data_IF_593728130039
#
_entry.id   IF_593728130039
#
_cell.length_a   1.000
_cell.length_b   1.000
_cell.length_c   1.000
_cell.angle_alpha   90.00
_cell.angle_beta   90.00
_cell.angle_gamma   90.00
#
_symmetry.space_group_name_H-M   'P 1'
#
loop_
_entity.id
_entity.type
_entity.pdbx_description
1 polymer ?
#
# COMPACT_ATOMS: atom_id res chain seq x y z
N UNK A 1 -0.91 -15.62 -15.21
CA UNK A 1 -1.81 -14.02 -15.46
C UNK A 1 -0.88 -13.82 -13.66
N UNK A 2 -0.73 -14.92 -12.74
CA UNK A 2 -0.57 -13.87 -11.07
C UNK A 2 1.01 -13.74 -11.40
N UNK A 3 1.32 -13.90 -12.31
CA UNK A 3 3.38 -12.87 -12.27
C UNK A 3 2.76 -11.34 -11.70
N UNK A 4 2.17 -10.74 -12.20
CA UNK A 4 1.49 -9.54 -12.17
C UNK A 4 1.32 -8.90 -10.08
N UNK A 5 0.64 -9.59 -10.16
CA UNK A 5 0.55 -9.70 -8.38
C UNK A 5 1.48 -9.81 -7.59
N UNK A 6 2.40 -10.91 -8.03
CA UNK A 6 3.76 -11.23 -7.12
C UNK A 6 4.85 -10.21 -7.71
N UNK A 7 4.87 -9.54 -8.77
CA UNK A 7 6.05 -8.67 -8.76
C UNK A 7 5.22 -7.34 -8.65
N UNK A 8 4.17 -7.09 -8.23
CA UNK A 8 3.54 -5.93 -7.58
C UNK A 8 3.65 -5.63 -6.31
N UNK A 9 3.55 -7.27 -5.38
CA UNK A 9 3.70 -6.92 -4.12
C UNK A 9 4.92 -7.50 -3.83
N UNK A 10 6.22 -8.18 -4.11
CA UNK A 10 7.77 -8.23 -4.78
C UNK A 10 8.39 -6.30 -4.26
N UNK A 11 7.87 -5.67 -4.91
CA UNK A 11 8.33 -4.32 -5.47
C UNK A 11 7.28 -3.59 -4.28
N UNK A 12 6.73 -4.04 -4.07
CA UNK A 12 5.81 -3.33 -2.20
C UNK A 12 6.68 -3.91 -1.26
N UNK A 13 7.09 -4.84 -0.62
CA UNK A 13 8.32 -5.59 -0.23
C UNK A 13 9.16 -4.54 -0.08
N UNK A 14 9.89 -4.13 -1.06
CA UNK A 14 11.35 -3.86 -1.58
C UNK A 14 10.84 -2.40 -1.14
N UNK A 15 10.32 -1.49 -1.63
CA UNK A 15 10.28 -0.10 -1.19
C UNK A 15 9.35 -0.24 0.52
N UNK A 16 9.19 -0.94 1.06
CA UNK A 16 9.30 -1.07 2.28
C UNK A 16 10.40 -1.43 3.12
N UNK A 17 11.49 -1.85 2.95
CA UNK A 17 12.38 -2.81 3.24
C UNK A 17 12.87 -1.75 4.84
N UNK A 18 12.81 -0.33 4.31
CA UNK A 18 13.32 0.32 5.22
C UNK A 18 11.96 0.54 6.45
N UNK A 19 11.28 0.54 6.07
CA UNK A 19 10.12 0.10 7.41
C UNK A 19 10.60 -0.94 8.21
N UNK A 20 11.20 -1.90 8.19
CA UNK A 20 11.68 -3.01 8.76
C UNK A 20 12.04 -2.48 10.46
N UNK A 21 12.81 -1.54 10.22
CA UNK A 21 13.09 -0.68 11.31
C UNK A 21 12.64 -0.31 12.46
N UNK A 22 11.49 0.02 11.73
CA UNK A 22 10.34 0.53 13.00
C UNK A 22 9.27 -0.43 13.42
N UNK A 23 8.97 -0.58 14.95
CA UNK A 23 8.47 -2.11 15.43
C UNK A 23 6.82 -1.92 14.99
N UNK A 24 6.18 -0.58 14.86
CA UNK A 24 5.17 -0.26 14.36
C UNK A 24 4.83 -0.62 12.85
N UNK A 25 5.45 -0.91 11.98
CA UNK A 25 5.65 -0.72 10.85
C UNK A 25 6.17 -1.64 9.83
N UNK A 26 6.78 -2.85 11.26
CA UNK A 26 7.44 -4.01 10.79
C UNK A 26 5.82 -4.82 10.58
N UNK A 27 4.46 -4.96 10.74
CA UNK A 27 3.69 -5.82 10.41
C UNK A 27 3.21 -5.69 9.09
N UNK A 28 3.06 -4.81 8.64
CA UNK A 28 2.63 -4.21 7.26
C UNK A 28 3.99 -4.78 6.58
N UNK A 29 5.41 -4.73 6.58
CA UNK A 29 6.00 -5.14 5.68
C UNK A 29 5.96 -7.12 5.74
N UNK A 30 5.97 -7.70 6.89
CA UNK A 30 5.70 -8.94 6.86
C UNK A 30 4.24 -9.26 5.77
N UNK A 31 3.49 -8.58 6.35
CA UNK A 31 2.02 -9.18 5.74
C UNK A 31 2.74 -8.81 3.84
N UNK A 32 3.31 -8.02 3.26
CA UNK A 32 3.45 -8.13 1.96
C UNK A 32 4.62 -9.11 1.72
N UNK A 33 5.44 -9.43 2.60
CA UNK A 33 6.44 -10.18 2.39
C UNK A 33 5.59 -11.70 2.29
N UNK A 34 4.94 -11.86 3.43
CA UNK A 34 3.88 -13.41 3.65
C UNK A 34 3.07 -13.24 1.78
N UNK A 35 2.48 -11.73 1.38
CA UNK A 35 1.83 -12.19 0.15
C UNK A 35 2.09 -12.18 -0.84
N UNK A 36 3.35 -11.71 -0.94
CA UNK A 36 4.17 -12.14 -2.19
C UNK A 36 4.78 -13.51 -2.38
N UNK A 37 5.28 -14.14 -1.20
CA UNK A 37 5.95 -15.40 -1.39
C UNK A 37 4.10 -16.38 -1.59
N UNK A 38 3.11 -16.07 -0.84
CA UNK A 38 1.84 -17.03 -1.36
C UNK A 38 1.56 -16.80 -2.93
N UNK A 39 1.28 -15.85 -3.64
CA UNK A 39 1.53 -15.13 -4.83
C UNK A 39 3.01 -16.01 -5.94
N UNK A 40 3.53 -16.11 -5.58
CA UNK A 40 5.00 -16.88 -5.91
C UNK A 40 4.84 -18.29 -6.11
N UNK A 41 4.22 -18.52 -4.89
CA UNK A 41 4.18 -20.27 -4.96
C UNK A 41 2.36 -20.54 -5.78
N UNK A 42 1.92 -19.69 -5.60
CA UNK A 42 0.37 -19.56 -6.56
C UNK A 42 0.91 -19.56 -8.16
N UNK A 43 2.23 -19.25 -8.58
CA UNK A 43 2.77 -19.65 -10.05
C UNK A 43 2.71 -21.00 -10.24
N UNK A 44 2.08 -21.50 -11.28
CA UNK A 44 1.92 -23.01 -11.71
C UNK A 44 3.39 -23.24 -11.75
N UNK A 45 4.45 -22.81 -12.75
CA UNK A 45 6.03 -22.67 -12.72
C UNK A 45 6.51 -23.26 -11.57
N UNK A 46 6.22 -22.43 -10.56
CA UNK A 46 6.66 -22.31 -9.54
C UNK A 46 6.34 -23.65 -8.91
N UNK A 47 4.77 -23.50 -8.67
CA UNK A 47 3.82 -24.25 -7.65
C UNK A 47 4.22 -25.86 -8.46
N UNK A 48 4.43 -26.65 -9.49
CA UNK A 48 5.00 -27.90 -9.82
C UNK A 48 6.61 -28.45 -10.17
N UNK A 49 7.25 -26.95 -9.73
CA UNK A 49 8.86 -27.20 -9.60
C UNK A 49 9.41 -27.67 -8.11
N UNK A 50 8.53 -26.80 -6.65
CA UNK A 50 9.02 -27.05 -5.76
C UNK A 50 7.98 -27.93 -5.31
N UNK A 51 6.95 -28.14 -5.51
CA UNK A 51 6.41 -29.42 -4.72
C UNK A 51 6.61 -30.59 -4.84
N UNK A 52 7.54 -31.16 -5.71
CA UNK A 52 8.64 -32.76 -6.04
C UNK A 52 9.32 -32.23 -4.35
N UNK A 53 10.13 -31.28 -4.47
CA UNK A 53 11.23 -30.63 -3.46
C UNK A 53 10.82 -31.07 -2.27
N UNK A 54 9.17 -30.60 -1.95
CA UNK A 54 8.83 -30.88 -0.46
C UNK A 54 8.29 -32.18 -0.01
N UNK A 55 7.84 -32.73 -1.42
CA UNK A 55 7.70 -34.75 -1.37
C UNK A 55 6.79 -34.83 -2.02
N UNK A 56 6.76 -33.91 -3.05
CA UNK A 56 5.22 -34.25 -4.33
C UNK A 56 3.88 -34.72 -3.55
N UNK A 57 3.32 -33.74 -2.67
CA UNK A 57 2.14 -34.53 -2.09
C UNK A 57 1.28 -33.05 -1.91
N UNK A 58 1.79 -32.15 -2.78
CA UNK A 58 0.91 -30.56 -2.08
C UNK A 58 0.86 -30.17 -1.50
N UNK A 59 2.46 -30.25 -0.55
CA UNK A 59 2.60 -29.82 0.38
C UNK A 59 2.95 -28.36 0.43
N UNK A 60 2.93 -27.59 -0.79
CA UNK A 60 2.98 -26.45 -1.80
C UNK A 60 2.02 -25.58 -1.19
N UNK A 61 0.69 -26.55 -1.15
CA UNK A 61 -0.58 -25.99 -0.97
C UNK A 61 -0.64 -25.47 0.19
N UNK A 62 -0.38 -25.74 1.28
CA UNK A 62 -0.54 -25.97 2.83
C UNK A 62 0.39 -24.52 2.64
N UNK A 63 2.19 -24.85 2.54
CA UNK A 63 2.22 -23.65 2.78
C UNK A 63 1.89 -22.41 2.41
N UNK A 64 1.44 -22.36 0.74
CA UNK A 64 0.97 -21.16 -0.03
C UNK A 64 -0.41 -20.96 1.26
N UNK A 65 -1.12 -21.61 1.66
CA UNK A 65 -2.61 -21.20 2.66
C UNK A 65 -1.97 -20.65 3.75
N UNK A 66 -0.59 -21.11 4.92
CA UNK A 66 -0.43 -20.77 5.94
C UNK A 66 0.38 -19.46 5.82
N UNK A 67 1.01 -19.47 4.34
CA UNK A 67 1.45 -17.78 4.21
C UNK A 67 -0.09 -17.16 4.54
N UNK A 68 -0.51 -17.32 3.56
CA UNK A 68 -1.88 -16.33 3.17
C UNK A 68 -2.52 -15.98 4.78
N UNK A 69 -2.86 -16.92 5.27
CA UNK A 69 -3.35 -16.42 6.66
C UNK A 69 -2.59 -15.96 7.63
N UNK A 70 -1.53 -16.04 7.67
CA UNK A 70 -0.19 -15.19 7.97
C UNK A 70 0.08 -13.48 7.74
N UNK A 71 -0.21 -13.68 6.12
CA UNK A 71 -0.48 -12.02 5.16
C UNK A 71 -1.79 -11.51 5.75
N UNK A 72 -2.92 -12.09 5.60
CA UNK A 72 -3.48 -11.74 5.78
C UNK A 72 -4.03 -11.16 8.10
N UNK A 73 -3.80 -11.97 8.57
CA UNK A 73 -3.39 -11.82 10.03
C UNK A 73 -2.53 -10.64 10.24
N UNK A 74 -1.24 -10.56 9.64
CA UNK A 74 -0.28 -9.42 9.95
C UNK A 74 -0.68 -7.82 9.06
N UNK A 75 -1.88 -7.74 7.99
CA UNK A 75 -2.52 -6.74 7.15
C UNK A 75 -3.01 -6.56 8.10
N UNK A 76 -4.27 -7.13 9.00
CA UNK A 76 -5.18 -6.92 10.05
C UNK A 76 -4.43 -6.17 11.54
N UNK A 77 -2.88 -6.64 11.92
CA UNK A 77 -2.91 -6.08 13.18
C UNK A 77 -2.33 -4.84 12.46
N UNK A 78 -1.51 -4.51 11.17
CA UNK A 78 -1.39 -3.47 10.98
C UNK A 78 -2.12 -2.23 10.96
N UNK A 79 -3.30 -2.85 10.33
CA UNK A 79 -4.28 -1.63 10.70
C UNK A 79 -5.20 -1.35 11.65
N UNK A 80 -5.00 -2.38 12.55
CA UNK A 80 -5.11 -1.92 13.64
C UNK A 80 -4.47 -1.10 15.18
N UNK A 81 -3.00 -1.24 14.85
CA UNK A 81 -2.16 -0.41 14.83
C UNK A 81 -2.30 0.89 14.33
N UNK A 82 -2.71 1.06 13.00
CA UNK A 82 -2.84 2.56 12.68
C UNK A 82 -3.94 3.15 13.41
N UNK A 83 -5.30 2.50 13.36
CA UNK A 83 -6.93 2.46 13.66
C UNK A 83 -6.91 3.38 14.96
N UNK A 84 -6.47 2.05 15.48
CA UNK A 84 -6.85 2.04 17.04
C UNK A 84 -5.83 3.21 18.38
N UNK A 85 -6.20 4.28 19.08
CA UNK A 85 -5.24 4.93 19.88
C UNK A 85 -5.37 3.84 21.34
N UNK A 86 -6.78 3.19 21.71
CA UNK A 86 -6.77 2.95 22.94
C UNK A 86 -5.69 1.64 22.97
N UNK A 87 -4.88 1.54 23.43
CA UNK A 87 -4.08 0.40 24.60
C UNK A 87 -4.57 -0.68 24.62
N UNK A 88 -5.54 -0.73 25.59
CA UNK A 88 -6.07 -1.98 25.90
C UNK A 88 -6.92 -2.96 25.34
N UNK A 89 -7.97 -2.25 24.58
CA UNK A 89 -8.58 -2.74 23.72
C UNK A 89 -7.83 -3.02 22.45
N UNK A 90 -6.93 -2.55 21.93
CA UNK A 90 -5.64 -3.35 21.06
C UNK A 90 -5.01 -4.34 21.47
N UNK A 91 -5.07 -4.48 22.47
CA UNK A 91 -4.29 -5.83 23.11
C UNK A 91 -5.05 -7.02 22.88
N UNK A 92 -6.27 -6.82 23.56
CA UNK A 92 -7.18 -7.85 23.55
C UNK A 92 -7.25 -8.04 22.13
N UNK A 93 -7.90 -6.99 21.26
CA UNK A 93 -8.55 -7.90 19.82
C UNK A 93 -7.11 -8.32 18.93
N UNK A 94 -5.86 -7.82 19.42
CA UNK A 94 -4.66 -8.70 19.20
C UNK A 94 -4.26 -9.89 19.63
N UNK A 95 -4.60 -10.32 20.68
CA UNK A 95 -4.83 -11.31 21.39
C UNK A 95 -5.74 -12.51 20.66
N UNK A 96 -6.99 -11.96 20.69
CA UNK A 96 -8.22 -12.75 20.27
C UNK A 96 -7.72 -13.19 18.53
N UNK A 97 -7.17 -12.15 17.69
CA UNK A 97 -6.83 -12.64 16.72
C UNK A 97 -5.48 -13.09 16.28
N UNK A 98 -4.50 -13.27 17.32
CA UNK A 98 -3.34 -14.28 17.37
C UNK A 98 -3.99 -15.66 17.98
N UNK A 99 -5.03 -16.10 18.94
CA UNK A 99 -5.86 -17.19 19.11
C UNK A 99 -6.65 -17.84 17.61
N UNK A 100 -7.14 -16.92 17.15
CA UNK A 100 -8.01 -17.02 15.54
C UNK A 100 -6.91 -17.81 15.05
N UNK A 101 -5.93 -17.07 14.49
CA UNK A 101 -4.74 -17.69 13.55
C UNK A 101 -4.36 -19.08 14.26
N UNK A 102 -3.95 -18.92 15.15
CA UNK A 102 -3.39 -20.62 15.69
C UNK A 102 -4.23 -21.60 15.04
N UNK A 103 -5.38 -21.16 15.81
CA UNK A 103 -6.44 -21.87 15.83
C UNK A 103 -7.07 -22.37 14.36
N UNK A 104 -7.03 -21.36 13.49
CA UNK A 104 -7.31 -21.27 12.26
C UNK A 104 -5.58 -22.20 11.53
N UNK A 105 -4.84 -21.97 11.77
CA UNK A 105 -3.76 -22.46 11.19
C UNK A 105 -3.23 -24.09 12.18
N UNK A 106 -3.96 -24.74 12.73
CA UNK A 106 -3.75 -26.19 13.18
C UNK A 106 -4.75 -26.69 12.36
N UNK A 107 -6.24 -26.08 12.49
CA UNK A 107 -7.13 -26.47 11.59
C UNK A 107 -7.01 -27.10 10.31
N UNK A 108 -6.42 -25.82 9.53
CA UNK A 108 -5.73 -26.20 8.34
C UNK A 108 -4.90 -27.01 7.83
N UNK A 109 -3.81 -27.38 9.18
CA UNK A 109 -2.88 -28.31 8.66
C UNK A 109 -3.36 -29.35 8.97
N UNK A 110 -4.01 -29.96 9.58
CA UNK A 110 -4.90 -31.07 10.35
C UNK A 110 -6.00 -31.53 9.56
N UNK A 111 -6.47 -30.58 8.87
CA UNK A 111 -7.37 -31.30 7.90
C UNK A 111 -6.46 -31.25 6.60
N UNK A 112 -5.44 -30.74 6.22
CA UNK A 112 -4.17 -31.34 5.19
C UNK A 112 -3.70 -32.63 5.25
N UNK A 113 -3.22 -32.74 6.65
CA UNK A 113 -2.97 -33.64 6.63
C UNK A 113 -3.66 -34.96 7.00
N UNK A 114 -4.88 -35.44 7.39
CA UNK A 114 -6.27 -35.80 7.49
C UNK A 114 -6.12 -36.18 5.88
N UNK A 115 -6.18 -35.47 4.83
CA UNK A 115 -6.53 -35.57 3.80
C UNK A 115 -5.38 -36.53 2.62
N UNK A 116 -5.65 -37.23 1.94
CA UNK A 116 -5.02 -38.12 0.98
C UNK A 116 -4.90 -37.34 -0.33
N UNK A 117 -3.30 -37.01 -0.12
CA UNK A 117 -3.25 -35.93 -1.46
C UNK A 117 -2.23 -36.45 -2.36
N UNK A 118 -2.44 -37.43 -3.40
CA UNK A 118 -1.84 -38.56 -3.97
C UNK A 118 -0.86 -37.59 -5.05
N UNK A 119 -1.13 -37.07 -5.75
CA UNK A 119 -0.92 -36.07 -6.75
C UNK A 119 -0.46 -34.62 -6.85
N UNK A 120 0.58 -34.04 -7.03
CA UNK A 120 0.29 -33.19 -7.77
C UNK A 120 -0.68 -31.88 -7.87
N UNK A 121 -1.10 -31.31 -7.97
CA UNK A 121 -2.46 -30.37 -8.60
C UNK A 121 -2.82 -29.07 -7.56
N UNK A 122 -2.94 -28.52 -8.53
CA UNK A 122 -3.25 -26.85 -7.88
C UNK A 122 -4.17 -26.57 -7.83
N UNK A 123 -5.00 -26.90 -8.19
CA UNK A 123 -6.41 -27.00 -7.94
C UNK A 123 -7.25 -27.95 -6.82
N UNK A 124 -6.24 -27.70 -5.66
CA UNK A 124 -6.61 -28.61 -4.92
C UNK A 124 -8.34 -28.42 -4.36
N UNK A 125 -9.23 -27.11 -4.48
CA UNK A 125 -10.60 -27.52 -4.32
C UNK A 125 -11.33 -28.31 -5.35
N UNK A 126 -10.86 -28.35 -6.51
CA UNK A 126 -11.43 -29.30 -8.16
C UNK A 126 -11.40 -30.45 -7.42
N UNK A 127 -9.88 -31.25 -7.08
CA UNK A 127 -9.34 -32.47 -7.16
C UNK A 127 -9.50 -33.35 -5.75
N UNK A 128 -9.52 -32.81 -4.77
CA UNK A 128 -9.98 -32.99 -3.44
C UNK A 128 -11.03 -32.24 -2.92
N UNK A 129 -11.57 -32.39 -3.16
CA UNK A 129 -12.75 -31.00 -2.59
C UNK A 129 -14.01 -32.17 -1.50
N UNK A 130 -14.06 -33.67 -2.17
CA UNK A 130 -14.77 -34.84 -1.87
C UNK A 130 -14.47 -35.14 -0.36
N UNK A 131 -13.15 -34.53 0.06
CA UNK A 131 -12.38 -35.07 0.95
C UNK A 131 -12.93 -34.31 2.15
N UNK A 132 -12.98 -34.96 3.55
CA UNK A 132 -13.71 -33.81 4.56
C UNK A 132 -12.36 -33.46 5.28
N UNK A 133 -11.30 -33.98 5.27
CA UNK A 133 -9.71 -33.29 5.42
C UNK A 133 -9.77 -31.92 4.28
N UNK A 134 -10.12 -32.06 3.20
CA UNK A 134 -9.57 -31.06 2.33
C UNK A 134 -10.60 -30.04 2.38
N UNK A 135 -12.13 -30.01 2.97
CA UNK A 135 -13.10 -29.33 3.13
C UNK A 135 -12.94 -28.58 4.25
N UNK A 136 -12.41 -28.91 5.34
CA UNK A 136 -11.73 -28.51 6.81
C UNK A 136 -10.79 -27.44 6.35
N UNK A 137 -9.78 -28.12 5.65
CA UNK A 137 -8.78 -27.16 5.33
C UNK A 137 -9.22 -25.60 3.98
N UNK A 138 -10.01 -26.24 2.88
CA UNK A 138 -10.62 -25.00 2.23
C UNK A 138 -11.24 -24.15 3.91
N UNK A 139 -12.31 -24.80 3.72
CA UNK A 139 -13.28 -23.77 4.32
C UNK A 139 -12.85 -22.88 6.05
N UNK A 140 -11.72 -23.37 6.30
CA UNK A 140 -11.61 -23.10 7.53
C UNK A 140 -10.30 -21.80 6.96
N UNK A 141 -9.47 -22.05 5.68
CA UNK A 141 -8.62 -21.25 5.12
C UNK A 141 -9.78 -19.74 4.76
N UNK A 142 -10.82 -20.14 4.15
CA UNK A 142 -11.89 -19.46 3.30
C UNK A 142 -12.05 -18.77 4.36
N UNK A 143 -12.74 -18.69 5.34
CA UNK A 143 -13.64 -18.22 6.55
C UNK A 143 -12.90 -17.25 7.51
N UNK A 144 -11.69 -17.97 7.93
CA UNK A 144 -10.47 -16.96 8.33
C UNK A 144 -9.86 -15.98 7.33
N UNK A 145 -9.66 -15.93 6.15
CA UNK A 145 -9.55 -14.52 5.52
C UNK A 145 -10.64 -14.01 5.27
N UNK A 146 -11.80 -14.10 4.74
CA UNK A 146 -13.22 -13.40 4.95
C UNK A 146 -13.31 -12.96 5.90
N UNK A 147 -13.30 -13.33 7.60
CA UNK A 147 -13.56 -12.64 8.38
C UNK A 147 -12.40 -11.59 8.76
N UNK A 148 -11.16 -11.59 8.86
CA UNK A 148 -9.86 -10.58 8.63
C UNK A 148 -10.02 -9.36 7.72
N UNK A 149 -10.46 -9.94 6.70
CA UNK A 149 -11.08 -8.87 5.52
C UNK A 149 -12.29 -7.89 5.86
N UNK A 150 -13.22 -9.09 6.10
CA UNK A 150 -14.48 -8.27 6.76
C UNK A 150 -14.00 -7.20 7.82
N UNK A 151 -13.54 -7.49 9.18
CA UNK A 151 -13.09 -6.65 10.19
C UNK A 151 -12.03 -5.73 9.97
N UNK A 152 -11.02 -5.74 8.40
CA UNK A 152 -10.52 -4.78 8.30
C UNK A 152 -11.48 -3.81 7.88
N UNK A 153 -12.27 -3.73 6.86
CA UNK A 153 -13.32 -3.07 6.22
C UNK A 153 -14.16 -3.08 6.97
N UNK A 154 -14.64 -3.26 8.33
CA UNK A 154 -14.91 -2.59 9.58
C UNK A 154 -14.64 -1.80 10.05
N UNK A 155 -12.95 -2.06 10.34
CA UNK A 155 -12.42 -0.67 11.30
C UNK A 155 -12.24 0.61 10.26
N UNK A 156 -11.87 0.17 9.50
CA UNK A 156 -11.23 0.88 8.19
C UNK A 156 -12.70 1.85 8.37
N UNK A 157 -13.74 1.33 8.22
CA UNK A 157 -15.17 2.07 7.78
C UNK A 157 -15.40 3.14 9.04
N UNK A 158 -15.87 2.50 10.12
CA UNK A 158 -16.02 3.12 11.63
C UNK A 158 -14.63 4.36 11.46
N UNK A 159 -13.48 3.96 10.82
CA UNK A 159 -12.78 5.26 10.91
C UNK A 159 -12.81 6.27 10.43
N UNK A 160 -13.55 6.36 8.85
CA UNK A 160 -13.39 7.06 7.70
C UNK A 160 -13.33 8.63 8.13
N UNK A 161 -14.22 8.40 8.69
CA UNK A 161 -14.78 9.95 9.52
C UNK A 161 -13.89 10.60 10.13
N UNK A 162 -12.73 10.15 10.62
CA UNK A 162 -11.81 11.18 11.34
C UNK A 162 -10.97 11.76 10.29
N UNK A 163 -10.59 11.37 9.24
CA UNK A 163 -9.59 10.93 8.15
C UNK A 163 -9.75 12.33 7.35
N UNK A 164 -9.21 13.44 7.79
CA UNK A 164 -9.72 14.56 7.32
C UNK A 164 -8.82 14.48 5.69
N UNK A 165 -7.68 13.87 5.20
CA UNK A 165 -6.94 13.88 4.14
C UNK A 165 -7.78 12.80 2.67
N UNK A 166 -7.90 13.47 1.79
CA UNK A 166 -8.46 12.82 0.28
C UNK A 166 -7.88 11.64 0.27
N UNK A 167 -6.14 11.91 -0.04
CA UNK A 167 -5.75 10.47 -0.09
C UNK A 167 -5.35 9.57 0.56
N UNK A 168 -6.04 9.42 2.10
CA UNK A 168 -6.38 8.70 2.60
C UNK A 168 -7.61 8.04 1.89
N UNK A 169 -8.60 8.96 1.91
CA UNK A 169 -10.13 8.28 1.90
C UNK A 169 -10.31 7.88 0.22
N UNK A 170 -9.38 7.62 -0.67
CA UNK A 170 -9.33 7.18 -1.82
C UNK A 170 -8.14 5.97 -2.00
N UNK A 171 -7.26 5.65 -1.12
CA UNK A 171 -6.60 4.66 -0.51
C UNK A 171 -7.50 3.76 0.15
N UNK A 172 -8.27 3.89 1.02
CA UNK A 172 -9.62 3.16 2.01
C UNK A 172 -9.96 2.74 0.61
N UNK A 173 -10.82 3.26 -0.06
CA UNK A 173 -11.73 3.11 -1.15
C UNK A 173 -11.81 2.27 -2.43
N UNK A 174 -9.80 2.13 -2.63
CA UNK A 174 -9.39 0.62 -3.04
C UNK A 174 -8.87 -0.43 -2.19
N UNK A 175 -8.72 -0.03 -1.26
CA UNK A 175 -8.32 -1.30 0.09
C UNK A 175 -9.82 -2.11 -0.04
N UNK A 176 -10.83 -1.56 0.10
CA UNK A 176 -12.00 -1.87 0.08
C UNK A 176 -12.98 -2.59 -0.99
N UNK A 177 -12.58 -1.97 -2.35
CA UNK A 177 -13.06 -2.64 -3.55
C UNK A 177 -12.27 -3.61 -3.70
N UNK A 178 -10.85 -3.75 -3.59
CA UNK A 178 -9.96 -4.84 -3.60
C UNK A 178 -10.06 -5.61 -2.80
N UNK A 179 -10.83 -5.78 -1.39
CA UNK A 179 -11.07 -6.84 -0.34
C UNK A 179 -12.54 -7.25 -1.17
N UNK A 180 -13.69 -6.38 -1.77
CA UNK A 180 -14.63 -7.08 -2.13
C UNK A 180 -14.68 -7.70 -3.22
N UNK A 181 -13.87 -7.66 -3.85
CA UNK A 181 -13.29 -8.47 -5.40
C UNK A 181 -12.56 -9.69 -4.78
N UNK A 182 -11.95 -9.69 -3.98
CA UNK A 182 -11.30 -10.79 -3.40
C UNK A 182 -12.27 -11.85 -2.95
N UNK A 183 -13.16 -11.46 -1.84
CA UNK A 183 -14.18 -12.24 -1.41
C UNK A 183 -15.18 -12.59 -2.39
N UNK A 184 -14.95 -12.17 -3.72
CA UNK A 184 -15.92 -12.42 -4.69
C UNK A 184 -15.46 -13.78 -5.41
N UNK A 185 -14.04 -13.66 -5.66
CA UNK A 185 -13.37 -14.39 -6.48
C UNK A 185 -13.62 -15.92 -5.30
N UNK A 186 -13.08 -15.57 -4.61
CA UNK A 186 -13.26 -16.89 -2.79
C UNK A 186 -14.50 -17.38 -3.00
N UNK A 187 -15.53 -16.85 -2.86
CA UNK A 187 -16.59 -17.40 -2.76
C UNK A 187 -17.09 -17.76 -3.94
N UNK A 188 -16.61 -17.76 -5.28
CA UNK A 188 -17.28 -18.12 -6.42
C UNK A 188 -16.19 -19.54 -6.93
N UNK A 189 -15.13 -19.78 -5.88
CA UNK A 189 -14.22 -20.92 -6.23
C UNK A 189 -14.81 -21.30 -5.56
N UNK A 190 -15.36 -21.93 -4.34
CA UNK A 190 -15.95 -22.15 -2.90
C UNK A 190 -17.34 -22.90 -3.62
N UNK A 191 -18.30 -22.33 -4.43
CA UNK A 191 -19.29 -22.71 -4.98
C UNK A 191 -18.68 -23.50 -6.03
N UNK A 192 -18.12 -22.96 -7.16
CA UNK A 192 -17.49 -23.85 -8.04
C UNK A 192 -17.23 -25.23 -7.64
N UNK A 193 -16.42 -25.52 -6.48
CA UNK A 193 -15.90 -26.63 -5.98
C UNK A 193 -16.92 -27.48 -5.29
N UNK A 194 -17.98 -26.99 -4.92
CA UNK A 194 -19.17 -27.53 -4.44
C UNK A 194 -20.02 -28.16 -5.50
N UNK A 195 -20.25 -27.29 -6.82
CA UNK A 195 -20.81 -27.70 -7.58
C UNK A 195 -20.36 -28.73 -8.42
N UNK A 196 -18.97 -28.66 -8.83
CA UNK A 196 -18.41 -29.77 -9.33
C UNK A 196 -18.82 -30.98 -8.87
N UNK A 197 -18.16 -31.04 -7.66
CA UNK A 197 -18.37 -32.21 -6.45
C UNK A 197 -20.41 -32.63 -6.70
N UNK A 198 -21.27 -31.99 -7.15
CA UNK A 198 -22.24 -32.20 -7.10
C UNK A 198 -22.67 -33.01 -8.73
N UNK A 199 -22.24 -32.61 -9.76
CA UNK A 199 -22.55 -32.69 -10.92
C UNK A 199 -21.30 -33.20 -11.91
N UNK A 200 -21.33 -34.20 -12.76
CA UNK A 200 -20.27 -34.73 -13.55
C UNK A 200 -20.21 -34.64 -14.92
N UNK A 201 -20.34 -33.05 -14.88
CA UNK A 201 -20.44 -32.83 -16.26
C UNK A 201 -19.97 -31.66 -17.35
N UNK A 202 -18.85 -32.92 -18.32
CA UNK A 202 -18.41 -31.71 -18.81
C UNK A 202 -18.69 -31.18 -19.92
N UNK A 203 -18.83 -29.72 -19.56
CA UNK A 203 -18.98 -29.01 -20.63
C UNK A 203 -17.97 -27.33 -20.18
N UNK A 204 -17.68 -26.42 -21.07
CA UNK A 204 -16.47 -25.54 -21.28
C UNK A 204 -17.30 -24.34 -20.33
N UNK A 205 -17.66 -23.88 -19.74
CA UNK A 205 -18.23 -22.57 -18.95
C UNK A 205 -17.22 -22.25 -18.02
N UNK A 206 -16.33 -23.56 -17.88
CA UNK A 206 -15.18 -23.12 -16.77
C UNK A 206 -13.92 -22.44 -16.78
N UNK A 207 -13.67 -22.47 -18.13
CA UNK A 207 -12.47 -21.63 -19.08
C UNK A 207 -12.82 -20.15 -18.41
N UNK A 208 -13.44 -19.64 -19.20
CA UNK A 208 -14.54 -18.07 -19.15
C UNK A 208 -14.10 -17.76 -17.54
N UNK A 209 -14.45 -18.42 -16.69
CA UNK A 209 -14.90 -18.18 -15.02
C UNK A 209 -13.26 -18.07 -15.04
N UNK A 210 -12.70 -18.82 -14.97
CA UNK A 210 -11.29 -19.32 -14.58
C UNK A 210 -10.74 -17.72 -15.18
N UNK A 211 -10.96 -17.12 -15.81
CA UNK A 211 -10.32 -16.44 -16.92
C UNK A 211 -10.57 -14.64 -15.96
N UNK A 212 -11.69 -14.95 -16.21
CA UNK A 212 -12.31 -13.58 -14.72
C UNK A 212 -11.80 -14.05 -13.50
N UNK A 213 -12.03 -15.12 -13.65
CA UNK A 213 -10.96 -14.92 -11.45
C UNK A 213 -9.90 -14.77 -11.20
N UNK A 214 -8.88 -14.74 -12.66
CA UNK A 214 -7.95 -14.96 -12.53
C UNK A 214 -7.06 -13.10 -12.96
N UNK A 215 -8.51 -12.27 -13.30
CA UNK A 215 -8.19 -11.08 -13.63
C UNK A 215 -8.81 -10.27 -12.53
N UNK A 216 -9.91 -10.60 -11.84
CA UNK A 216 -10.42 -10.35 -10.41
C UNK A 216 -9.35 -10.68 -9.22
N UNK A 217 -8.64 -11.29 -9.46
CA UNK A 217 -7.99 -11.81 -8.48
C UNK A 217 -6.45 -10.56 -8.30
N UNK A 218 -5.98 -10.66 -9.22
CA UNK A 218 -5.40 -9.56 -9.80
C UNK A 218 -5.05 -8.35 -9.70
N UNK A 219 -6.63 -7.94 -10.00
CA UNK A 219 -7.42 -6.51 -9.62
C UNK A 219 -7.56 -6.29 -8.58
N UNK A 220 -7.86 -7.51 -7.61
CA UNK A 220 -7.64 -6.93 -6.51
C UNK A 220 -6.68 -6.69 -5.31
N UNK A 221 -5.49 -7.66 -5.83
CA UNK A 221 -4.00 -7.67 -5.43
C UNK A 221 -3.57 -6.49 -6.03
N UNK A 222 -3.57 -5.68 -7.20
CA UNK A 222 -3.05 -4.71 -7.43
C UNK A 222 -4.06 -2.98 -6.89
N UNK A 223 -5.47 -3.37 -6.34
CA UNK A 223 -5.97 -2.74 -5.78
C UNK A 223 -5.74 -2.31 -4.71
N UNK A 224 -6.26 -3.27 -4.15
CA UNK A 224 -5.09 -3.34 -2.19
C UNK A 224 -3.73 -3.13 -1.89
N UNK A 225 -2.91 -3.24 -3.17
CA UNK A 225 -1.51 -2.63 -2.98
C UNK A 225 -1.31 -1.15 -3.16
N UNK A 226 -2.03 -0.82 -4.15
CA UNK A 226 -2.11 0.73 -4.72
C UNK A 226 -2.72 1.36 -3.22
N UNK A 227 -3.96 1.15 -2.75
CA UNK A 227 -4.58 1.67 -1.66
C UNK A 227 -3.59 1.72 -0.51
N UNK A 228 -2.71 1.01 0.11
CA UNK A 228 -1.75 0.47 0.96
C UNK A 228 -0.92 1.45 1.16
N UNK A 229 -0.33 1.91 -0.81
CA UNK A 229 0.96 2.91 -0.81
C UNK A 229 0.36 3.95 -0.84
N UNK A 230 -0.92 4.45 -1.45
CA UNK A 230 -1.33 5.44 -1.39
C UNK A 230 -1.40 6.81 -0.76
N UNK A 231 -1.91 6.56 0.86
CA UNK A 231 -1.56 7.24 1.98
C UNK A 231 -0.36 7.66 2.73
N UNK A 232 1.08 6.53 1.96
CA UNK A 232 1.96 6.73 2.37
C UNK A 232 3.08 8.17 1.47
N UNK A 233 2.70 7.91 0.14
CA UNK A 233 2.71 8.66 -1.42
C UNK A 233 2.13 10.32 -0.62
N UNK A 234 0.96 10.47 0.18
CA UNK A 234 0.75 12.09 0.61
C UNK A 234 1.51 12.99 1.13
N UNK A 235 2.18 12.83 1.90
CA UNK A 235 3.45 13.53 2.57
C UNK A 235 4.68 13.79 1.81
N UNK A 236 5.42 12.86 1.22
CA UNK A 236 6.19 13.35 0.38
C UNK A 236 6.28 13.60 -1.27
N UNK A 237 4.62 13.54 -1.84
CA UNK A 237 4.16 14.21 -2.49
C UNK A 237 3.85 15.88 -2.33
N UNK A 238 3.54 15.93 -1.06
CA UNK A 238 3.37 17.22 -1.14
C UNK A 238 3.88 17.89 -0.44
N UNK A 239 5.54 17.52 0.14
CA UNK A 239 6.82 18.00 0.00
C UNK A 239 7.69 18.48 -1.18
N UNK A 240 7.19 17.74 -2.45
CA UNK A 240 8.01 17.58 -3.36
C UNK A 240 7.31 18.80 -4.75
N UNK A 241 5.69 18.80 -4.26
CA UNK A 241 4.92 19.53 -4.98
C UNK A 241 5.52 21.14 -4.47
N UNK A 242 5.38 20.90 -3.30
CA UNK A 242 5.89 22.88 -2.20
C UNK A 242 7.46 22.95 -2.23
N UNK A 243 8.16 21.62 -2.84
CA UNK A 243 9.24 22.03 -3.23
C UNK A 243 9.96 22.22 -5.08
N UNK A 244 8.99 22.07 -6.10
CA UNK A 244 8.40 22.41 -6.85
C UNK A 244 8.10 24.08 -7.48
N UNK A 245 6.80 23.93 -6.21
CA UNK A 245 6.05 25.44 -6.17
C UNK A 245 6.94 26.56 -5.94
N UNK A 246 7.87 25.98 -4.68
CA UNK A 246 9.21 26.78 -4.23
C UNK A 246 10.40 27.53 -5.39
N UNK A 247 10.51 26.59 -6.43
CA UNK A 247 11.53 26.62 -7.12
C UNK A 247 11.01 27.34 -8.05
N UNK A 248 9.60 26.93 -8.55
CA UNK A 248 9.16 27.98 -9.54
C UNK A 248 9.08 29.47 -9.18
N UNK A 249 8.37 29.55 -7.71
CA UNK A 249 8.35 30.71 -7.41
C UNK A 249 9.55 31.51 -7.08
N UNK A 250 11.30 30.85 -7.04
CA UNK A 250 12.62 31.27 -7.09
C UNK A 250 12.86 31.71 -8.02
N UNK A 251 12.53 31.19 -9.01
CA UNK A 251 13.12 31.75 -10.95
C UNK A 251 11.94 32.79 -10.90
N UNK A 252 10.50 32.94 -10.77
CA UNK A 252 10.18 34.41 -10.48
C UNK A 252 10.81 35.64 -10.06
N UNK A 253 10.53 35.55 -8.59
CA UNK A 253 11.40 36.35 -8.25
C UNK A 253 12.71 36.86 -7.75
N UNK A 254 13.94 35.70 -8.95
CA UNK A 254 15.14 36.16 -9.13
C UNK A 254 14.98 37.50 -9.50
N UNK A 255 14.43 37.47 -11.15
CA UNK A 255 14.19 39.06 -11.74
C UNK A 255 13.95 40.38 -10.82
N UNK A 256 12.92 40.17 -9.92
CA UNK A 256 12.91 41.19 -9.00
C UNK A 256 14.03 41.41 -8.02
N UNK A 257 14.24 40.49 -7.78
CA UNK A 257 15.00 40.59 -6.81
C UNK A 257 16.61 40.94 -7.37
N UNK A 258 16.72 40.42 -8.49
CA UNK A 258 18.67 41.70 -8.85
C UNK A 258 18.34 42.87 -9.45
N UNK A 259 17.32 43.06 -9.79
CA UNK A 259 16.33 44.69 -10.52
C UNK A 259 16.78 45.60 -8.92
N UNK A 260 16.47 44.98 -7.96
CA UNK A 260 16.71 45.84 -6.22
C UNK A 260 17.77 45.24 -5.23
N UNK A 261 18.63 44.37 -5.86
CA UNK A 261 20.22 44.50 -4.86
C UNK A 261 21.15 44.83 -5.78
N UNK A 262 20.58 45.22 -7.16
CA UNK A 262 21.73 46.12 -7.72
C UNK A 262 22.19 47.28 -6.68
N UNK A 263 23.45 47.46 -6.99
CA UNK A 263 24.13 48.78 -5.72
C UNK A 263 23.69 48.62 -4.54
N UNK A 264 23.61 48.02 -3.99
CA UNK A 264 23.35 47.32 -2.58
C UNK A 264 24.00 46.11 -1.87
N UNK A 265 25.27 45.76 -1.79
CA UNK A 265 25.83 44.99 -1.59
C UNK A 265 25.78 44.52 0.00
N UNK A 266 25.59 45.98 0.61
CA UNK A 266 25.58 45.86 2.04
C UNK A 266 24.44 44.92 2.94
N UNK A 267 23.27 44.27 2.26
CA UNK A 267 22.65 43.96 2.67
C UNK A 267 22.33 42.85 2.09
N UNK A 268 23.02 41.64 1.18
CA UNK A 268 22.90 41.10 0.25
C UNK A 268 24.29 39.86 0.76
N UNK A 269 23.96 38.71 1.68
CA UNK A 269 24.52 38.09 2.48
C UNK A 269 25.07 36.79 1.79
N UNK A 270 24.87 37.09 -0.06
CA UNK A 270 25.48 36.27 -0.92
C UNK A 270 25.69 37.05 -2.23
N UNK A 271 26.15 37.21 -2.80
CA UNK A 271 25.93 38.12 -4.37
C UNK A 271 26.27 37.27 -5.05
N UNK A 272 26.65 36.17 -4.88
CA UNK A 272 26.74 34.39 -6.41
C UNK A 272 25.68 34.78 -6.38
N UNK A 273 25.36 35.11 -8.16
CA UNK A 273 24.35 34.97 -9.47
C UNK A 273 23.70 33.39 -9.21
N UNK A 274 22.01 33.21 -9.77
CA UNK A 274 21.97 31.98 -9.60
C UNK A 274 22.78 31.06 -10.69
N UNK A 275 23.63 30.40 -10.39
CA UNK A 275 23.96 29.12 -11.04
C UNK A 275 22.96 28.20 -11.68
N UNK A 276 22.66 27.50 -12.44
CA UNK A 276 22.25 27.09 -12.80
C UNK A 276 21.61 25.41 -12.38
N UNK A 277 22.54 25.55 -11.51
CA UNK A 277 22.60 24.41 -10.31
C UNK A 277 22.56 24.98 -9.10
N UNK A 278 21.91 25.43 -8.99
CA UNK A 278 20.93 26.24 -7.95
C UNK A 278 19.27 26.01 -7.90
N UNK A 279 19.16 25.64 -9.13
CA UNK A 279 17.76 25.06 -8.53
C UNK A 279 18.05 23.62 -8.33
N UNK A 280 19.21 22.55 -8.64
CA UNK A 280 18.94 21.26 -7.62
C UNK A 280 19.53 22.00 -6.02
N UNK A 281 19.59 22.76 -5.62
CA UNK A 281 19.83 23.25 -4.30
C UNK A 281 19.10 22.62 -3.28
N UNK A 282 19.87 21.94 -2.20
CA UNK A 282 19.29 21.57 -0.81
C UNK A 282 18.36 22.51 -0.24
N UNK A 283 16.90 22.82 -0.07
CA UNK A 283 16.09 23.49 0.75
C UNK A 283 15.84 24.38 -0.49
N UNK A 284 14.72 24.60 -1.24
CA UNK A 284 14.05 25.55 -2.22
C UNK A 284 13.45 26.96 -1.20
N UNK A 285 12.32 25.78 -0.12
CA UNK A 285 11.70 27.33 0.78
C UNK A 285 12.88 27.62 1.57
N UNK A 286 13.49 27.88 2.29
CA UNK A 286 14.41 28.45 3.11
C UNK A 286 15.05 29.32 1.85
N UNK A 287 15.50 29.18 1.00
CA UNK A 287 16.31 30.34 -0.07
C UNK A 287 15.02 30.95 -0.15
N UNK A 288 13.74 30.63 -0.80
CA UNK A 288 12.70 31.43 -1.18
C UNK A 288 12.09 32.76 0.20
N UNK A 289 12.21 31.99 0.95
CA UNK A 289 12.14 32.94 2.02
C UNK A 289 13.40 34.05 2.35
N UNK A 290 14.63 33.16 2.91
CA UNK A 290 15.82 34.36 2.76
C UNK A 290 16.20 35.48 1.49
N UNK A 291 15.38 34.98 0.12
CA UNK A 291 15.32 36.35 -1.09
C UNK A 291 14.35 37.44 -0.80
N UNK A 292 13.07 36.84 -0.52
CA UNK A 292 11.98 37.51 0.01
C UNK A 292 12.07 38.94 1.35
N UNK A 293 12.73 38.14 2.41
CA UNK A 293 13.44 38.96 3.23
C UNK A 293 14.63 40.28 2.71
N UNK A 294 15.30 40.16 1.71
CA UNK A 294 16.77 40.44 1.03
C UNK A 294 15.88 41.51 0.42
N UNK A 295 14.48 41.44 -0.17
CA UNK A 295 14.07 42.53 -0.92
C UNK A 295 13.27 43.25 -0.18
N UNK A 296 12.76 42.79 0.76
CA UNK A 296 12.09 44.07 1.74
C UNK A 296 13.38 44.75 3.12
N UNK A 297 14.47 44.59 2.83
CA UNK A 297 15.70 44.85 3.16
C UNK A 297 16.15 46.32 2.53
N UNK A 298 16.24 45.66 1.47
CA UNK A 298 16.31 46.78 0.67
C UNK A 298 15.28 48.04 0.02
N UNK A 299 13.95 47.40 0.13
CA UNK A 299 12.74 47.93 0.31
C UNK A 299 12.94 49.32 0.90
N UNK A 300 13.38 48.79 2.17
CA UNK A 300 13.38 49.33 3.52
C UNK A 300 14.26 50.85 3.74
N UNK A 301 15.69 49.64 3.23
CA UNK A 301 16.78 50.80 2.88
C UNK A 301 16.82 51.64 1.74
N UNK A 302 15.74 52.06 0.79
CA UNK A 302 15.56 52.46 -0.41
C UNK A 302 14.14 53.39 -0.68
N UNK A 303 13.30 54.14 0.47
CA UNK A 303 12.11 54.60 -0.39
C UNK A 303 11.76 55.02 -1.27
N UNK A 304 13.10 55.78 -1.66
CA UNK A 304 12.93 56.56 -3.05
C UNK A 304 12.71 55.56 -4.30
N UNK A 305 13.13 54.58 -4.35
CA UNK A 305 12.79 53.47 -5.40
C UNK A 305 11.63 52.35 -4.86
N UNK A 306 10.57 52.50 -4.85
CA UNK A 306 9.32 51.57 -4.71
C UNK A 306 9.58 50.52 -5.38
N UNK A 307 8.94 49.09 -4.68
CA UNK A 307 8.73 48.21 -5.83
C UNK A 307 7.82 48.78 -6.67
N UNK A 308 7.73 47.93 -8.19
CA UNK A 308 6.98 47.63 -8.57
C UNK A 308 6.12 47.22 -8.63
N UNK A 309 4.26 47.96 -9.07
CA UNK A 309 3.44 47.20 -8.28
C UNK A 309 3.10 45.49 -8.66
N UNK A 310 3.83 45.02 -9.84
CA UNK A 310 3.54 43.53 -10.18
C UNK A 310 4.50 43.03 -9.46
N UNK A 311 5.82 43.54 -8.76
CA UNK A 311 6.84 42.89 -7.97
C UNK A 311 6.22 42.71 -6.18
N UNK A 312 5.72 44.14 -5.72
CA UNK A 312 5.06 43.79 -4.71
C UNK A 312 3.92 43.08 -4.87
N UNK A 313 3.26 42.37 -5.63
CA UNK A 313 1.97 41.65 -5.29
C UNK A 313 2.92 40.55 -5.54
N UNK A 314 4.04 40.54 -6.27
CA UNK A 314 4.16 39.11 -6.58
C UNK A 314 4.80 38.55 -4.74
N UNK A 315 5.71 39.33 -4.06
CA UNK A 315 6.20 39.28 -2.81
C UNK A 315 5.18 39.25 -2.08
N UNK A 316 4.28 39.71 -2.12
CA UNK A 316 2.93 39.62 -1.31
C UNK A 316 2.46 38.14 -1.26
N UNK A 317 2.27 37.44 -2.61
CA UNK A 317 2.00 36.19 -2.25
C UNK A 317 2.56 34.86 -2.39
N UNK A 318 3.91 35.46 -2.25
CA UNK A 318 5.05 34.53 -1.55
C UNK A 318 4.97 35.07 -0.18
N UNK A 319 4.94 35.64 0.19
CA UNK A 319 4.79 35.51 1.56
C UNK A 319 3.25 35.05 2.05
N UNK A 320 2.41 35.29 1.83
CA UNK A 320 0.85 34.78 2.10
C UNK A 320 1.18 33.02 1.65
N UNK A 321 1.80 32.75 0.90
CA UNK A 321 2.40 31.14 0.51
C UNK A 321 3.09 30.32 1.72
N UNK A 322 4.04 31.23 2.14
CA UNK A 322 5.07 30.65 3.11
C UNK A 322 4.43 30.86 4.10
N UNK A 323 3.53 31.93 4.69
CA UNK A 323 2.95 31.77 6.03
C UNK A 323 2.06 30.71 6.17
N UNK A 324 1.75 29.88 5.72
CA UNK A 324 0.57 28.52 5.11
C UNK A 324 -0.77 29.35 5.48
N UNK A 325 -1.42 30.51 4.90
CA UNK A 325 -2.71 30.44 4.74
C UNK A 325 -3.49 29.88 3.50
#
# INVERSE_FOLDING_TARGET
>A
MLLVPALTLWAMAIVRLTAIVDPRRSHLFRATVFAAAACTLHLAPVYYAVDPVLGGHNTVGLVLLLFLLTGFWQFRAAIMLAALTDNVRRRHQLAIGNSAMTVAGIAVTVGFLTSRVDRTDQNLPVTYGDQFGMQVFLWTGSLFILWACLDITFILHRHTASLHAVTFRLGFWLIGLGIAAFCLTLVDRLLSGMVMAAHDSGNDPLSFLNSLNGVAETSAVVLVGIGIVLPRLGRPVKHLLRDLQARLLLIEIHTTWRQVTTGTSDVVLNPNEISLLDFLAVKPVRRLHRRVIEVRDCEFKRPERPLRPKSLALVSHIEDTLIGR
#
